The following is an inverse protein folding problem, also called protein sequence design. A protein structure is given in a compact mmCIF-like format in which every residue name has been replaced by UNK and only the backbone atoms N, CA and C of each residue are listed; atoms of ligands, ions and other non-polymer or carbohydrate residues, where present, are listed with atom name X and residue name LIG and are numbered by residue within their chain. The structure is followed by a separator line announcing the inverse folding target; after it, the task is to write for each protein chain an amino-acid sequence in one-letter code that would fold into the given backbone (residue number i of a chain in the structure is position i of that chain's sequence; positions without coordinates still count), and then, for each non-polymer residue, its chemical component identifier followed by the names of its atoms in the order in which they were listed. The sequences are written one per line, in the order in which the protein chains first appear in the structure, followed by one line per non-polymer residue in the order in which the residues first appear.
data_IF_729858682068
#
_entry.id   IF_729858682068
#
_cell.length_a   1.000
_cell.length_b   1.000
_cell.length_c   1.000
_cell.angle_alpha   90.00
_cell.angle_beta   90.00
_cell.angle_gamma   90.00
#
_symmetry.space_group_name_H-M   'P 1'
#
loop_
_entity.id
_entity.type
_entity.pdbx_description
1 polymer ?
#
# COMPACT_ATOMS: atom_id res chain seq x y z
N UNK A 1 5.60 11.49 3.21
CA UNK A 1 5.00 12.19 1.68
C UNK A 1 3.18 11.58 1.95
N UNK A 2 2.71 11.62 0.97
CA UNK A 2 1.42 10.92 0.85
C UNK A 2 1.15 10.80 -0.55
N UNK A 3 1.16 9.14 -0.56
CA UNK A 3 0.36 8.42 -1.82
C UNK A 3 -0.45 8.30 -2.03
N UNK A 4 -1.42 8.72 -3.01
CA UNK A 4 -2.72 8.28 -3.37
C UNK A 4 -2.83 6.90 -4.16
N UNK A 5 -3.56 6.01 -3.94
CA UNK A 5 -3.74 4.63 -4.54
C UNK A 5 -4.92 4.65 -4.38
N UNK A 6 -5.32 3.83 -5.71
CA UNK A 6 -6.31 3.01 -6.34
C UNK A 6 -6.21 1.68 -7.02
N UNK A 7 -7.14 1.23 -5.83
CA UNK A 7 -7.41 -0.78 -6.37
C UNK A 7 -8.96 -0.85 -7.47
N UNK A 8 -8.64 -1.81 -8.10
CA UNK A 8 -9.44 -2.35 -8.96
C UNK A 8 -9.69 -3.23 -8.73
N UNK A 9 -10.85 -4.40 -8.29
CA UNK A 9 -10.64 -5.79 -8.36
C UNK A 9 -11.48 -5.88 -9.85
N UNK A 10 -10.34 -6.60 -10.65
CA UNK A 10 -10.90 -6.88 -11.90
C UNK A 10 -10.56 -8.99 -11.39
N UNK A 11 -11.18 -9.49 -10.96
CA UNK A 11 -11.12 -10.85 -10.75
C UNK A 11 -13.14 -10.95 -10.91
N UNK A 12 -13.55 -12.29 -10.33
CA UNK A 12 -14.89 -12.65 -10.18
C UNK A 12 -15.26 -12.91 -8.52
N UNK A 13 -14.34 -12.43 -7.61
CA UNK A 13 -14.19 -13.12 -6.54
C UNK A 13 -14.15 -11.61 -5.36
N UNK A 14 -14.59 -11.69 -4.14
CA UNK A 14 -14.06 -10.71 -3.44
C UNK A 14 -12.72 -10.36 -2.90
N UNK A 15 -11.96 -9.76 -2.88
CA UNK A 15 -10.06 -9.41 -2.35
C UNK A 15 -10.01 -8.84 -1.47
N UNK A 16 -9.59 -9.33 -0.83
CA UNK A 16 -9.19 -8.53 0.65
C UNK A 16 -7.84 -6.92 0.23
N UNK A 17 -7.98 -6.22 1.30
CA UNK A 17 -7.19 -5.29 1.09
C UNK A 17 -6.51 -4.75 2.26
N UNK A 18 -5.68 -4.06 2.74
CA UNK A 18 -4.91 -3.42 3.62
C UNK A 18 -3.77 -2.68 3.73
N UNK A 19 -4.02 -1.29 4.22
CA UNK A 19 -2.40 -0.49 4.16
C UNK A 19 -1.32 -1.45 4.65
N UNK A 20 -1.22 -2.20 4.93
CA UNK A 20 0.28 -3.60 5.06
C UNK A 20 0.13 -4.44 4.19
N UNK A 21 -0.82 -3.92 3.32
CA UNK A 21 -0.32 -5.04 1.86
C UNK A 21 1.10 -4.29 1.56
N UNK A 22 1.14 -3.05 1.39
CA UNK A 22 2.24 -2.01 1.22
C UNK A 22 3.73 -1.64 1.97
N UNK A 23 4.46 -1.97 1.84
CA UNK A 23 6.18 -1.91 2.41
C UNK A 23 6.71 -0.68 1.66
N UNK A 24 7.70 -0.05 2.25
CA UNK A 24 8.41 0.94 1.65
C UNK A 24 10.04 1.03 2.12
N UNK A 25 11.27 0.86 1.51
CA UNK A 25 12.40 0.69 1.39
C UNK A 25 13.03 2.15 1.26
N UNK A 26 14.25 2.37 2.24
CA UNK A 26 14.74 3.31 2.54
C UNK A 26 16.15 3.03 1.82
N UNK A 27 16.85 4.18 1.43
CA UNK A 27 18.16 4.27 0.37
C UNK A 27 19.13 3.01 0.85
N UNK A 28 19.08 2.82 2.49
CA UNK A 28 20.00 2.07 2.33
C UNK A 28 19.58 0.72 2.75
N UNK A 29 18.31 0.53 1.68
CA UNK A 29 17.93 -1.00 1.52
C UNK A 29 17.06 -1.72 2.53
N UNK A 30 16.49 -0.80 3.53
CA UNK A 30 16.21 -1.33 4.96
C UNK A 30 14.44 -0.99 4.31
N UNK A 31 13.43 -2.69 4.15
CA UNK A 31 12.17 -2.25 3.83
C UNK A 31 11.57 -2.39 5.24
N UNK A 32 10.49 -1.92 5.75
CA UNK A 32 9.42 -1.58 6.63
C UNK A 32 8.15 -1.15 5.88
N UNK A 33 7.31 -2.30 7.14
CA UNK A 33 5.63 -1.74 7.15
C UNK A 33 5.07 0.24 7.05
N UNK A 34 4.53 0.43 6.14
CA UNK A 34 3.56 1.79 6.61
C UNK A 34 3.49 2.40 8.05
N UNK A 35 3.96 3.42 8.57
CA UNK A 35 4.12 3.98 9.49
C UNK A 35 1.87 4.05 9.45
N UNK A 36 1.87 3.82 10.65
CA UNK A 36 0.35 4.51 11.57
C UNK A 36 0.52 5.88 11.54
N UNK A 37 0.42 6.99 10.60
CA UNK A 37 0.67 8.63 10.91
C UNK A 37 -0.71 9.15 11.46
N UNK A 38 -0.69 9.69 12.58
CA UNK A 38 -1.43 11.03 12.70
C UNK A 38 -1.12 11.77 11.33
N UNK A 39 -2.56 11.43 10.55
CA UNK A 39 -2.92 12.26 9.72
C UNK A 39 -4.18 13.19 9.73
N UNK A 40 -4.47 14.13 9.20
CA UNK A 40 -5.43 14.89 9.28
C UNK A 40 -6.82 13.86 8.61
N UNK A 41 -6.29 12.96 7.21
CA UNK A 41 -6.53 12.33 6.77
C UNK A 41 -6.93 11.41 7.10
N UNK A 42 -7.72 9.65 6.37
CA UNK A 42 -8.33 9.12 6.80
C UNK A 42 -6.96 8.04 6.08
N UNK A 43 -5.92 7.10 6.38
CA UNK A 43 -5.45 6.15 5.46
C UNK A 43 -6.24 5.15 4.71
N UNK A 44 -5.29 4.61 3.94
CA UNK A 44 -6.13 3.41 3.45
C UNK A 44 -6.11 2.15 4.41
N UNK A 45 -7.75 2.14 4.73
CA UNK A 45 -7.97 1.38 6.14
C UNK A 45 -7.57 -0.35 5.30
N UNK A 46 -8.25 -1.04 5.86
CA UNK A 46 -8.81 -2.79 5.43
C UNK A 46 -10.11 -2.76 5.12
N UNK A 47 -10.45 -4.02 4.28
CA UNK A 47 -11.97 -4.18 4.12
C UNK A 47 -11.91 -5.54 2.96
N UNK A 48 -12.76 -5.83 2.05
CA UNK A 48 -13.21 -6.52 1.20
C UNK A 48 -13.90 -5.43 0.17
N UNK A 49 -13.20 -6.02 -0.97
CA UNK A 49 -13.29 -5.32 -1.99
C UNK A 49 -14.16 -6.84 -3.48
N UNK A 50 -15.38 -6.19 -3.51
CA UNK A 50 -16.40 -6.67 -4.50
C UNK A 50 -15.45 -7.09 -5.54
N UNK A 51 -15.96 -7.89 -6.75
CA UNK A 51 -15.68 -8.10 -7.40
C UNK A 51 -15.85 -6.96 -8.74
N UNK A 52 -14.98 -6.01 -9.41
CA UNK A 52 -15.43 -4.87 -10.07
C UNK A 52 -15.30 -3.42 -9.51
N UNK A 53 -15.11 -3.78 -8.04
CA UNK A 53 -15.23 -2.97 -7.09
C UNK A 53 -13.86 -1.70 -7.01
N UNK A 54 -13.91 -0.88 -6.64
CA UNK A 54 -12.93 0.30 -6.81
C UNK A 54 -12.71 0.69 -5.01
N UNK A 55 -11.69 0.78 -5.20
CA UNK A 55 -11.14 1.78 -3.60
C UNK A 55 -10.31 2.80 -3.84
N UNK A 56 -9.92 3.63 -3.01
CA UNK A 56 -8.69 4.74 -2.86
C UNK A 56 -8.64 5.22 -1.82
N UNK A 57 -7.12 5.42 -1.35
CA UNK A 57 -6.99 6.08 0.03
C UNK A 57 -5.28 6.10 0.07
N UNK A 58 -5.02 6.67 0.98
CA UNK A 58 -3.71 6.89 1.58
C UNK A 58 -2.69 6.39 1.72
N UNK A 59 -1.88 5.85 1.32
CA UNK A 59 -0.49 5.50 1.80
C UNK A 59 0.41 6.00 2.51
N UNK A 60 0.74 6.56 3.49
CA UNK A 60 1.78 7.42 4.27
C UNK A 60 3.15 6.49 4.19
N UNK A 61 4.03 7.52 3.57
CA UNK A 61 5.55 7.61 3.30
C UNK A 61 6.47 8.44 4.20
N UNK A 62 7.62 7.39 4.46
CA UNK A 62 8.37 8.41 4.94
C UNK A 62 9.36 9.12 4.44
N UNK A 63 9.75 9.88 5.06
CA UNK A 63 10.84 11.18 4.10
C UNK A 63 11.38 10.72 3.58
N UNK A 64 12.17 9.06 3.79
CA UNK A 64 13.45 8.98 3.62
C UNK A 64 13.59 7.38 3.06
N UNK A 65 11.97 6.94 2.45
CA UNK A 65 11.52 6.34 1.77
C UNK A 65 12.19 6.51 0.19
N UNK A 66 13.16 5.79 -0.19
CA UNK A 66 13.74 5.51 -1.70
C UNK A 66 13.03 4.88 -2.90
N UNK A 67 11.39 4.01 -1.97
CA UNK A 67 10.56 3.34 -2.90
C UNK A 67 9.82 2.77 -1.93
N UNK A 68 8.23 2.68 -2.55
CA UNK A 68 7.46 1.74 -1.98
C UNK A 68 6.74 0.30 -2.91
N UNK A 69 6.25 -0.54 -2.36
CA UNK A 69 6.02 -1.64 -3.07
C UNK A 69 4.98 -2.27 -2.72
N UNK A 70 4.48 -2.69 -3.41
CA UNK A 70 3.11 -3.57 -2.81
C UNK A 70 2.95 -5.19 -3.26
N UNK A 71 2.83 -5.93 -1.86
CA UNK A 71 2.83 -7.16 -1.83
C UNK A 71 1.54 -7.96 -2.03
N UNK A 72 0.48 -7.49 -2.53
CA UNK A 72 -1.10 -8.06 -2.80
C UNK A 72 -1.73 -8.87 -1.38
N UNK A 73 -0.79 -8.96 -0.54
CA UNK A 73 -1.25 -9.29 1.00
C UNK A 73 -0.03 -9.64 1.97
N UNK A 74 -0.49 -9.01 3.44
CA UNK A 74 0.71 -8.36 4.48
C UNK A 74 1.54 -9.97 4.57
N UNK A 75 1.03 -11.23 4.31
CA UNK A 75 2.25 -12.51 4.26
C UNK A 75 3.67 -12.64 2.95
N UNK A 76 2.85 -12.32 1.80
CA UNK A 76 3.58 -12.01 0.80
C UNK A 76 4.98 -12.15 0.62
N UNK A 77 6.23 -12.68 0.19
CA UNK A 77 7.45 -12.05 0.28
C UNK A 77 7.99 -11.67 -0.77
N UNK A 78 7.37 -11.16 -1.87
CA UNK A 78 7.24 -10.86 -3.10
C UNK A 78 6.52 -9.49 -3.42
N UNK A 79 6.98 -8.34 -3.83
CA UNK A 79 6.69 -7.36 -4.28
C UNK A 79 6.26 -7.83 -5.59
N UNK A 80 4.54 -7.17 -5.87
CA UNK A 80 3.97 -7.38 -6.79
C UNK A 80 4.59 -6.26 -7.85
N UNK A 81 4.63 -5.05 -7.35
CA UNK A 81 5.09 -3.66 -8.17
C UNK A 81 5.63 -2.81 -6.97
N UNK A 82 6.50 -2.21 -7.86
CA UNK A 82 7.52 -1.39 -6.82
C UNK A 82 7.63 -0.10 -7.62
N UNK A 83 7.49 1.08 -7.09
CA UNK A 83 7.62 2.79 -7.39
C UNK A 83 8.73 2.97 -6.74
N UNK A 84 9.80 3.55 -7.68
CA UNK A 84 10.79 4.33 -6.84
C UNK A 84 9.95 5.71 -6.39
N UNK A 85 10.77 6.43 -5.41
CA UNK A 85 10.46 7.66 -5.04
C UNK A 85 11.62 8.65 -5.20
N UNK A 86 11.29 9.88 -6.45
CA UNK A 86 12.61 10.28 -6.73
C UNK A 86 12.12 11.63 -5.99
#
# INVERSE_FOLDING_TARGET
MLVTVTYKNTGSEPVDYNQFDWKQTSDSGNMKDPEIPVLDEEPLGDGSLKAGGTVTGIVPVKPDAASISYFGNIIDKEATATWLLK
#
